data_IF_803353133031
#
_entry.id   IF_803353133031
#
_cell.length_a   1.000
_cell.length_b   1.000
_cell.length_c   1.000
_cell.angle_alpha   90.00
_cell.angle_beta   90.00
_cell.angle_gamma   90.00
#
_symmetry.space_group_name_H-M   'P 1'
#
loop_
_entity.id
_entity.type
_entity.pdbx_description
1 polymer ?
#
# COMPACT_ATOMS: atom_id res chain seq x y z
N UNK A 1 -1.87 1.61 -13.30
CA UNK A 1 -0.30 2.66 -12.80
C UNK A 1 0.15 1.60 -11.73
N UNK A 2 1.49 1.44 -11.39
CA UNK A 2 2.29 0.79 -10.48
C UNK A 2 2.99 1.57 -9.42
N UNK A 3 2.91 1.25 -8.30
CA UNK A 3 3.08 2.06 -7.17
C UNK A 3 4.34 1.15 -6.18
N UNK A 4 5.29 1.69 -6.18
CA UNK A 4 6.25 0.86 -5.13
C UNK A 4 6.03 1.85 -3.56
N UNK A 5 5.77 0.86 -3.14
CA UNK A 5 5.28 1.60 -1.65
C UNK A 5 5.82 0.48 -0.10
N UNK A 6 6.07 1.29 0.92
CA UNK A 6 6.08 0.60 2.46
C UNK A 6 4.93 0.50 3.22
N UNK A 7 4.70 0.01 3.42
CA UNK A 7 3.26 -0.29 4.29
C UNK A 7 4.00 0.50 5.80
N UNK A 8 3.39 1.14 6.16
CA UNK A 8 3.50 1.96 7.60
C UNK A 8 1.91 1.80 8.45
N UNK A 9 0.83 1.36 7.95
CA UNK A 9 -0.37 0.54 9.07
C UNK A 9 -0.71 -0.25 7.89
N UNK A 10 -1.60 -1.29 8.99
CA UNK A 10 -2.56 -2.08 8.36
C UNK A 10 -3.79 -2.36 9.03
N UNK A 11 -4.87 -1.76 8.05
CA UNK A 11 -6.48 -2.11 8.54
C UNK A 11 -7.23 -2.93 7.28
N UNK A 12 -8.13 -2.81 8.10
CA UNK A 12 -8.80 -4.00 8.29
C UNK A 12 -9.20 -4.01 5.94
N UNK A 13 -9.56 -3.27 5.65
CA UNK A 13 -9.84 -2.83 4.35
C UNK A 13 -8.81 -1.90 3.71
N UNK A 14 -7.77 -1.60 4.31
CA UNK A 14 -7.18 -0.13 3.78
C UNK A 14 -5.68 -0.68 4.23
N UNK A 15 -4.57 -0.16 3.66
CA UNK A 15 -3.31 0.03 3.61
C UNK A 15 -2.61 1.65 3.77
N UNK A 16 -2.12 1.93 4.78
CA UNK A 16 -1.49 3.59 4.79
C UNK A 16 -0.29 2.70 4.06
N UNK A 17 0.37 3.50 3.32
CA UNK A 17 1.57 3.54 2.63
C UNK A 17 2.31 3.77 2.49
N UNK A 18 3.96 4.60 2.52
CA UNK A 18 4.42 5.34 2.38
C UNK A 18 5.11 5.30 0.33
N UNK A 19 4.42 5.73 -0.59
CA UNK A 19 5.26 5.91 -1.98
C UNK A 19 6.94 6.39 -2.23
N UNK A 20 7.12 5.28 -2.36
CA UNK A 20 8.91 5.44 -2.75
C UNK A 20 9.25 6.61 -3.69
N UNK A 21 8.64 6.70 -4.81
CA UNK A 21 8.73 7.49 -5.91
C UNK A 21 8.14 9.27 -4.96
N UNK A 22 7.22 9.52 -4.87
CA UNK A 22 6.80 10.80 -4.09
C UNK A 22 7.11 11.23 -2.33
N UNK A 23 7.68 9.88 -2.12
CA UNK A 23 7.89 10.32 -0.50
C UNK A 23 6.34 10.72 0.04
N UNK A 24 4.97 10.27 -0.37
CA UNK A 24 4.05 10.29 0.30
C UNK A 24 3.45 9.51 0.65
N UNK A 25 2.42 9.70 1.90
CA UNK A 25 1.49 8.89 2.13
C UNK A 25 0.43 8.26 1.61
N UNK A 26 -0.40 7.84 1.52
CA UNK A 26 -1.46 7.31 0.73
C UNK A 26 -2.16 6.47 1.32
N UNK A 27 -3.25 6.34 1.63
CA UNK A 27 -4.31 4.98 1.57
C UNK A 27 -4.42 4.34 0.54
N UNK A 28 -4.22 2.84 0.53
CA UNK A 28 -4.53 2.07 -0.31
C UNK A 28 -5.62 1.11 0.08
N UNK A 29 -7.10 1.50 -0.79
CA UNK A 29 -8.20 0.83 -0.34
C UNK A 29 -8.46 -0.49 -1.15
N UNK A 30 -8.38 -1.57 -0.14
CA UNK A 30 -8.12 -3.28 -1.01
C UNK A 30 -9.37 -4.34 -0.31
N UNK A 31 -9.80 -5.07 -1.03
CA UNK A 31 -10.95 -6.07 -0.66
C UNK A 31 -10.59 -6.79 0.53
N UNK A 32 -8.80 -7.15 0.72
CA UNK A 32 -8.29 -7.75 1.53
C UNK A 32 -6.89 -7.13 2.01
N UNK A 33 -6.54 -6.78 3.33
CA UNK A 33 -5.25 -6.81 3.54
C UNK A 33 -4.27 -7.46 4.65
N UNK A 34 -5.23 -9.12 3.93
CA UNK A 34 -4.71 -10.26 5.32
C UNK A 34 -3.02 -10.63 4.56
N UNK A 35 -2.49 -10.98 5.81
CA UNK A 35 -1.30 -11.14 5.53
C UNK A 35 0.17 -9.80 5.50
N UNK A 36 -0.19 -8.95 4.99
CA UNK A 36 0.77 -7.52 5.42
C UNK A 36 0.87 -7.37 6.31
N UNK A 37 2.09 -6.55 6.76
CA UNK A 37 2.77 -5.99 8.17
C UNK A 37 3.21 -4.60 7.80
N UNK A 38 3.53 -4.15 9.19
CA UNK A 38 4.22 -2.91 8.94
C UNK A 38 5.95 -3.00 8.38
N UNK A 39 6.25 -2.40 7.23
CA UNK A 39 7.39 -2.23 6.95
C UNK A 39 7.17 -3.12 5.60
N UNK A 40 6.54 -3.91 4.95
CA UNK A 40 6.62 -4.54 4.07
C UNK A 40 6.53 -3.99 2.90
N UNK A 41 7.51 -4.31 2.10
CA UNK A 41 7.52 -3.36 0.56
C UNK A 41 6.72 -4.59 -0.51
N UNK A 42 5.93 -3.58 -0.66
CA UNK A 42 4.49 -4.04 -1.85
C UNK A 42 4.61 -2.87 -3.11
N UNK A 43 4.31 -3.84 -4.42
CA UNK A 43 3.98 -3.08 -5.61
C UNK A 43 2.62 -3.03 -5.71
N UNK A 44 1.74 -2.31 -6.02
CA UNK A 44 0.48 -1.93 -6.22
C UNK A 44 0.15 -1.75 -7.49
N UNK A 45 -0.62 -2.15 -7.52
CA UNK A 45 -1.68 -1.77 -9.14
C UNK A 45 -2.98 -1.08 -9.22
N UNK A 46 -2.90 -0.01 -9.57
CA UNK A 46 -4.27 0.74 -9.26
C UNK A 46 -4.33 1.39 -11.05
N UNK A 47 -5.62 2.01 -11.30
CA UNK A 47 -6.24 2.33 -12.40
C UNK A 47 -5.48 3.50 -12.80
N UNK A 48 -5.13 4.44 -11.88
CA UNK A 48 -4.44 5.64 -12.06
C UNK A 48 -4.73 6.89 -11.29
N UNK A 49 -6.20 6.71 -10.31
CA UNK A 49 -7.08 8.39 -10.27
C UNK A 49 -6.66 7.86 -8.62
N UNK A 50 -6.51 9.29 -8.36
CA UNK A 50 -6.30 9.33 -6.77
C UNK A 50 -7.04 10.48 -6.28
N UNK A 51 -7.92 10.39 -5.21
CA UNK A 51 -8.78 10.99 -4.62
C UNK A 51 -7.88 12.51 -4.05
N UNK A 52 -8.58 13.61 -4.28
CA UNK A 52 -8.02 14.70 -3.63
C UNK A 52 -7.68 15.21 -2.23
N UNK A 53 -8.11 13.80 -1.31
CA UNK A 53 -8.36 14.15 -0.13
C UNK A 53 -6.77 13.94 0.69
N UNK A 54 -6.13 14.77 1.61
CA UNK A 54 -5.30 14.39 2.55
C UNK A 54 -4.90 13.56 3.69
N UNK A 55 -4.72 12.38 3.76
CA UNK A 55 -3.66 11.68 2.44
C UNK A 55 -4.56 11.32 1.34
N UNK A 56 -3.74 11.19 0.12
CA UNK A 56 -4.54 11.11 -0.76
C UNK A 56 -5.20 9.48 -0.75
N UNK A 57 -6.54 8.62 -1.61
CA UNK A 57 -6.34 7.30 -1.78
C UNK A 57 -6.40 7.00 -3.09
N UNK A 58 -6.28 5.64 -3.12
CA UNK A 58 -6.30 5.12 -4.20
C UNK A 58 -7.16 3.64 -4.44
N UNK A 59 -7.44 2.88 -4.76
CA UNK A 59 -8.37 2.13 -4.98
C UNK A 59 -6.89 0.66 -5.86
N UNK A 60 -7.01 -0.34 -4.68
CA UNK A 60 -5.96 -1.07 -5.41
C UNK A 60 -6.61 -2.33 -6.31
N UNK A 61 -6.21 -2.42 -7.74
CA UNK A 61 -6.66 -3.72 -8.18
C UNK A 61 -5.79 -5.31 -7.95
N UNK A 62 -4.43 -4.90 -7.51
CA UNK A 62 -3.76 -5.99 -7.50
C UNK A 62 -2.44 -5.42 -6.20
N UNK A 63 -2.17 -6.23 -5.38
CA UNK A 63 -1.26 -6.17 -4.45
C UNK A 63 -0.17 -6.88 -4.26
N UNK A 64 0.80 -7.11 -4.36
CA UNK A 64 1.77 -8.06 -4.25
C UNK A 64 2.99 -8.07 -3.58
N UNK A 65 3.27 -8.17 -2.57
CA UNK A 65 4.83 -8.32 -1.85
C UNK A 65 5.74 -8.35 -2.67
N UNK A 66 6.59 -7.74 -2.29
CA UNK A 66 8.34 -7.58 -2.58
C UNK A 66 9.11 -8.24 -1.78
N UNK A 67 8.94 -7.64 -0.15
CA UNK A 67 9.89 -8.26 0.80
C UNK A 67 8.83 -7.58 2.02
N UNK A 68 9.37 -8.88 3.01
CA UNK A 68 8.75 -8.97 4.52
C UNK A 68 9.87 -8.92 5.37
N UNK A 69 9.99 -7.94 6.09
CA UNK A 69 11.02 -8.00 6.96
C UNK A 69 11.10 -8.99 8.55
N UNK A 70 9.06 -9.16 8.09
CA UNK A 70 8.85 -10.55 9.55
C UNK A 70 8.64 -11.85 8.56
N UNK A 71 9.20 -12.26 7.55
CA UNK A 71 9.50 -14.16 7.38
C UNK A 71 10.19 -14.55 7.87
N UNK A 72 10.96 -14.42 8.68
CA UNK A 72 12.16 -14.66 10.03
C UNK A 72 12.05 -14.92 11.17
N UNK A 73 11.12 -14.99 11.50
CA UNK A 73 10.16 -14.74 13.20
C UNK A 73 8.79 -15.96 12.79
#
# INVERSE_FOLDING_TARGET
MLMIATVREVRFNSLLVRDRATSQDVVVNARSTRGFFPGDLVRIWYNGVMTRSMPPQIFALRITRIFSPWCCR
#
